data_IF_390393719137
#
_entry.id   IF_390393719137
#
_cell.length_a   1.000
_cell.length_b   1.000
_cell.length_c   1.000
_cell.angle_alpha   90.00
_cell.angle_beta   90.00
_cell.angle_gamma   90.00
#
_symmetry.space_group_name_H-M   'P 1'
#
loop_
_entity.id
_entity.type
_entity.pdbx_description
1 polymer ?
#
# COMPACT_ATOMS: atom_id res chain seq x y z
N UNK A 1 -22.94 8.43 -3.85
CA UNK A 1 -22.96 7.27 -2.98
C UNK A 1 -23.04 5.99 -4.84
N UNK A 2 -21.59 5.00 -4.98
CA UNK A 2 -21.84 4.41 -5.71
C UNK A 2 -22.10 2.99 -5.78
N UNK A 3 -22.93 2.97 -7.03
CA UNK A 3 -22.89 1.35 -7.01
C UNK A 3 -22.19 0.35 -7.79
N UNK A 4 -22.10 -1.06 -7.54
CA UNK A 4 -21.28 -1.85 -8.14
C UNK A 4 -21.71 -1.79 -9.74
N UNK A 5 -20.69 -2.86 -10.60
CA UNK A 5 -21.42 -2.91 -11.26
C UNK A 5 -22.61 -4.36 -11.94
N UNK A 6 -23.03 -4.48 -12.73
CA UNK A 6 -23.58 -5.26 -12.58
C UNK A 6 -23.50 -6.66 -12.44
N UNK A 7 -22.30 -6.93 -12.80
CA UNK A 7 -20.95 -8.31 -13.48
C UNK A 7 -20.67 -8.67 -11.93
N UNK A 8 -20.67 -6.80 -11.31
CA UNK A 8 -19.91 -7.94 -9.72
C UNK A 8 -20.69 -8.44 -8.91
N UNK A 9 -20.08 -9.42 -7.82
CA UNK A 9 -20.76 -10.34 -7.13
C UNK A 9 -21.31 -10.11 -5.79
N UNK A 10 -21.22 -8.69 -5.62
CA UNK A 10 -21.85 -8.33 -4.17
C UNK A 10 -23.17 -6.94 -5.10
N UNK A 11 -23.66 -6.79 -6.36
CA UNK A 11 -23.72 -5.69 -6.63
C UNK A 11 -25.32 -5.74 -6.12
N UNK A 12 -25.96 -6.62 -5.83
CA UNK A 12 -27.44 -6.70 -5.26
C UNK A 12 -27.19 -6.38 -4.00
N UNK A 13 -26.29 -6.68 -3.23
CA UNK A 13 -26.26 -6.61 -1.48
C UNK A 13 -25.21 -5.61 -0.79
N UNK A 14 -24.22 -4.84 -1.28
CA UNK A 14 -23.66 -3.76 -0.78
C UNK A 14 -23.66 -2.61 -1.80
N UNK A 15 -22.93 -1.12 -1.66
CA UNK A 15 -23.09 -0.54 -2.34
C UNK A 15 -21.56 0.47 -1.60
N UNK A 16 -21.01 1.16 -2.31
CA UNK A 16 -20.06 1.68 -2.41
C UNK A 16 -20.26 3.47 -1.56
N UNK A 17 -20.54 3.91 0.00
CA UNK A 17 -20.31 5.20 0.63
C UNK A 17 -18.96 5.58 0.57
N UNK A 18 -18.70 6.90 0.05
CA UNK A 18 -17.36 8.21 0.33
C UNK A 18 -18.23 8.23 1.62
N UNK A 19 -17.12 8.01 2.69
CA UNK A 19 -17.38 8.78 4.33
C UNK A 19 -16.78 10.25 4.04
N UNK A 20 -17.85 11.16 4.56
CA UNK A 20 -17.30 12.57 4.47
C UNK A 20 -16.24 12.89 5.13
N UNK A 21 -14.95 14.02 4.93
CA UNK A 21 -14.02 14.25 5.48
C UNK A 21 -14.04 14.19 7.03
N UNK A 22 -14.63 14.65 7.49
CA UNK A 22 -14.09 14.86 8.97
C UNK A 22 -15.20 13.52 9.59
N UNK A 23 -15.30 12.01 8.91
CA UNK A 23 -15.48 11.04 9.31
C UNK A 23 -14.56 9.91 8.95
N UNK A 24 -13.14 10.87 7.98
CA UNK A 24 -12.57 9.68 7.40
C UNK A 24 -11.41 9.11 8.60
N UNK A 25 -11.70 7.87 8.45
CA UNK A 25 -10.64 6.77 9.46
C UNK A 25 -9.63 6.31 8.95
N UNK A 26 -8.10 6.70 9.48
CA UNK A 26 -6.87 5.64 9.27
C UNK A 26 -6.87 4.47 9.47
N UNK A 27 -6.74 3.83 8.09
CA UNK A 27 -6.42 1.94 8.91
C UNK A 27 -5.62 1.81 9.57
N UNK A 28 -5.15 1.31 10.73
CA UNK A 28 -4.39 0.93 11.87
C UNK A 28 -3.88 -0.22 11.20
N UNK A 29 -2.82 -0.85 10.31
CA UNK A 29 -2.24 -2.54 10.02
C UNK A 29 -1.98 -3.07 11.44
N UNK A 30 -2.67 -4.05 12.15
CA UNK A 30 -2.48 -4.93 12.95
C UNK A 30 -1.52 -6.46 12.46
N UNK A 31 -0.13 -6.40 13.18
CA UNK A 31 0.47 -7.68 12.62
C UNK A 31 2.05 -7.08 12.66
N UNK A 32 2.80 -7.79 11.90
CA UNK A 32 4.06 -7.69 11.57
C UNK A 32 4.61 -6.43 10.98
N UNK A 33 5.65 -5.88 11.42
CA UNK A 33 5.90 -4.50 10.62
C UNK A 33 6.13 -4.43 9.05
N UNK A 34 5.48 -3.76 8.26
CA UNK A 34 5.31 -3.49 6.95
C UNK A 34 7.20 -3.40 6.27
N UNK A 35 7.63 -4.02 5.49
CA UNK A 35 8.84 -3.67 5.15
C UNK A 35 9.09 -2.70 4.90
N UNK A 36 10.35 -2.19 4.85
CA UNK A 36 11.24 -0.37 4.67
C UNK A 36 11.65 -0.99 2.72
N UNK A 37 11.43 0.02 2.07
CA UNK A 37 11.89 0.03 0.75
C UNK A 37 13.33 0.13 0.91
N UNK A 38 13.99 0.71 2.08
CA UNK A 38 15.76 0.88 2.30
C UNK A 38 15.95 -0.35 2.39
N UNK A 39 15.72 -1.26 2.82
CA UNK A 39 16.03 -2.83 3.04
C UNK A 39 16.32 -3.61 1.88
N UNK A 40 17.52 -4.48 1.09
CA UNK A 40 17.47 -4.65 0.24
C UNK A 40 16.55 -6.39 0.17
N UNK A 41 17.15 -6.62 1.54
CA UNK A 41 16.34 -8.03 1.91
C UNK A 41 14.87 -8.06 1.94
N UNK A 42 14.18 -6.68 1.59
CA UNK A 42 12.56 -6.99 1.71
C UNK A 42 12.26 -6.55 0.45
N UNK A 43 12.93 -5.58 -0.64
CA UNK A 43 12.65 -4.91 -1.60
C UNK A 43 11.61 -5.80 -2.28
N UNK A 44 11.60 -7.20 -3.09
CA UNK A 44 10.99 -7.73 -3.41
C UNK A 44 9.11 -7.49 -2.50
N UNK A 45 9.40 -8.14 -1.01
CA UNK A 45 8.30 -8.25 -0.07
C UNK A 45 7.48 -6.92 0.02
N UNK A 46 8.53 -5.65 -0.03
CA UNK A 46 7.90 -4.05 -0.02
C UNK A 46 6.88 -4.04 -1.14
N UNK A 47 7.37 -4.69 -2.64
CA UNK A 47 6.62 -4.31 -3.72
C UNK A 47 5.44 -4.79 -4.16
N UNK A 48 5.63 -6.36 -3.37
CA UNK A 48 4.06 -7.09 -3.48
C UNK A 48 3.34 -6.36 -2.88
N UNK A 49 3.60 -6.24 -1.61
CA UNK A 49 2.46 -5.48 -0.60
C UNK A 49 2.04 -4.17 -1.22
N UNK A 50 2.87 -3.05 -1.75
CA UNK A 50 2.43 -1.78 -2.38
C UNK A 50 1.96 -2.17 -3.24
N UNK A 51 1.73 -3.27 -4.72
CA UNK A 51 1.12 -3.53 -5.44
C UNK A 51 -0.26 -4.15 -5.11
N UNK A 52 -0.61 -5.12 -3.69
CA UNK A 52 -1.76 -5.47 -3.32
C UNK A 52 -2.54 -4.69 -2.74
N UNK A 53 -2.04 -3.05 -2.26
CA UNK A 53 -2.55 -2.17 -1.66
C UNK A 53 -2.96 -0.92 -2.46
N UNK A 54 -1.98 -0.87 -3.86
CA UNK A 54 -2.35 0.54 -4.00
C UNK A 54 -2.88 0.21 -5.98
N UNK A 55 -2.12 -0.86 -6.29
CA UNK A 55 -2.84 -1.40 -7.32
C UNK A 55 -3.96 -1.88 -7.82
N UNK A 56 -4.90 -1.44 -8.55
CA UNK A 56 -6.60 -2.31 -8.90
C UNK A 56 -6.13 -3.29 -9.40
N UNK A 57 -6.66 -4.58 -8.78
CA UNK A 57 -6.73 -6.17 -9.23
C UNK A 57 -7.97 -6.69 -8.54
N UNK A 58 -8.46 -7.78 -9.70
CA UNK A 58 -9.18 -8.55 -9.20
C UNK A 58 -8.80 -9.64 -8.82
N UNK A 59 -7.63 -10.07 -9.38
CA UNK A 59 -6.65 -11.90 -9.45
C UNK A 59 -5.60 -11.28 -9.26
N UNK A 60 -4.81 -11.98 -8.79
CA UNK A 60 -3.44 -12.31 -8.29
C UNK A 60 -2.34 -11.85 -9.66
N UNK A 61 -2.99 -12.44 -11.05
CA UNK A 61 -2.45 -12.22 -11.79
C UNK A 61 -2.63 -10.78 -12.45
N UNK A 62 -3.52 -9.92 -11.82
CA UNK A 62 -3.42 -8.61 -12.25
C UNK A 62 -2.04 -7.95 -11.51
N UNK A 63 -1.59 -8.05 -10.36
CA UNK A 63 -0.49 -7.18 -9.36
C UNK A 63 0.50 -7.34 -10.61
N UNK A 64 0.77 -8.56 -11.12
CA UNK A 64 2.13 -8.89 -12.11
C UNK A 64 2.06 -10.31 -12.78
N UNK A 65 3.26 -10.23 -13.76
CA UNK A 65 3.47 -11.00 -15.12
C UNK A 65 4.08 -12.43 -14.19
N UNK A 66 3.70 -13.92 -14.96
CA UNK A 66 4.15 -15.08 -14.31
C UNK A 66 5.63 -15.21 -14.40
N UNK A 67 6.51 -14.41 -14.84
CA UNK A 67 7.87 -14.60 -14.84
C UNK A 67 8.24 -13.02 -14.15
N UNK A 68 7.45 -12.19 -13.84
CA UNK A 68 8.56 -10.80 -13.38
C UNK A 68 8.51 -10.54 -11.67
N UNK A 69 9.85 -10.05 -11.62
CA UNK A 69 10.07 -9.41 -10.68
C UNK A 69 9.09 -8.96 -9.84
N UNK A 70 8.68 -8.85 -8.60
CA UNK A 70 7.83 -8.21 -7.91
C UNK A 70 8.14 -6.46 -7.97
N UNK A 71 9.74 -5.91 -8.02
CA UNK A 71 10.21 -4.93 -8.26
C UNK A 71 10.22 -4.08 -9.28
N UNK A 72 9.73 -5.20 -10.34
CA UNK A 72 9.96 -4.83 -11.72
C UNK A 72 8.72 -4.28 -11.95
N UNK A 73 7.38 -5.38 -11.32
CA UNK A 73 6.21 -4.75 -11.77
C UNK A 73 5.60 -3.34 -10.73
N UNK A 74 6.44 -3.36 -9.42
CA UNK A 74 6.26 -2.09 -8.85
C UNK A 74 7.13 -1.17 -9.60
N UNK A 75 7.81 -0.81 -10.02
CA UNK A 75 8.63 -0.14 -10.91
C UNK A 75 7.62 0.54 -11.82
N UNK A 76 7.24 -0.45 -12.82
CA UNK A 76 6.30 0.01 -13.70
C UNK A 76 5.13 -0.28 -13.57
N UNK A 77 4.02 0.21 -12.11
CA UNK A 77 3.23 0.48 -11.68
C UNK A 77 3.15 2.54 -11.06
N UNK A 78 4.16 2.26 -10.68
CA UNK A 78 4.51 3.91 -10.25
C UNK A 78 4.38 5.03 -10.97
N UNK A 79 4.26 5.08 -11.98
CA UNK A 79 3.88 6.00 -13.15
C UNK A 79 2.63 6.12 -13.70
N UNK A 80 1.78 4.92 -13.38
CA UNK A 80 0.61 5.07 -13.59
C UNK A 80 -0.28 4.89 -12.11
N UNK A 81 0.19 5.31 -10.82
CA UNK A 81 -0.56 5.40 -9.68
C UNK A 81 -1.09 6.60 -9.74
N UNK A 82 -1.83 6.68 -8.68
CA UNK A 82 -2.57 7.94 -8.34
C UNK A 82 -1.73 8.57 -7.51
N UNK A 83 -1.86 10.15 -7.60
CA UNK A 83 -0.60 11.16 -6.75
C UNK A 83 -1.19 11.14 -4.92
N UNK A 84 -2.32 10.69 -4.67
CA UNK A 84 -3.01 10.43 -3.59
C UNK A 84 -2.67 9.21 -2.57
N UNK A 85 -2.28 8.03 -3.54
CA UNK A 85 -1.57 6.91 -3.38
C UNK A 85 -0.12 6.97 -3.26
N UNK A 86 0.19 7.84 -3.95
CA UNK A 86 1.90 7.60 -4.16
C UNK A 86 2.39 8.87 -3.02
N UNK A 87 1.68 9.70 -2.79
CA UNK A 87 1.96 10.37 -1.13
C UNK A 87 1.38 9.20 0.03
N UNK A 88 0.78 8.52 0.25
CA UNK A 88 0.61 7.52 1.19
C UNK A 88 1.64 6.61 0.72
N UNK A 89 2.01 6.10 -0.17
CA UNK A 89 3.44 5.10 0.26
C UNK A 89 4.39 6.38 0.22
N UNK A 90 4.86 7.16 0.33
CA UNK A 90 6.00 7.85 0.77
C UNK A 90 5.97 8.18 1.99
N UNK A 91 4.69 8.90 2.46
CA UNK A 91 4.24 8.54 4.08
C UNK A 91 4.23 7.67 5.00
N UNK A 92 4.63 6.24 4.26
CA UNK A 92 4.87 5.01 4.95
C UNK A 92 5.98 4.55 4.79
N UNK A 93 7.10 4.88 4.09
CA UNK A 93 8.70 5.03 4.08
C UNK A 93 8.82 5.67 5.07
N UNK A 94 8.37 7.06 4.98
CA UNK A 94 8.83 8.18 6.45
C UNK A 94 8.81 8.29 7.59
N UNK A 95 7.22 7.56 7.97
CA UNK A 95 6.78 6.69 8.98
C UNK A 95 8.22 5.71 9.76
N UNK A 96 8.87 4.99 8.95
CA UNK A 96 9.83 3.88 9.44
C UNK A 96 10.82 4.59 9.72
N UNK A 97 11.25 5.95 8.69
CA UNK A 97 12.49 6.62 9.13
C UNK A 97 12.54 7.67 9.95
N UNK A 98 11.33 8.35 10.61
CA UNK A 98 11.05 8.64 12.00
C UNK A 98 11.47 8.05 13.00
N UNK A 99 10.82 6.97 12.78
CA UNK A 99 11.19 5.63 14.04
C UNK A 99 12.55 5.71 14.18
N UNK A 100 13.38 5.11 12.81
CA UNK A 100 14.59 4.65 13.33
C UNK A 100 15.77 6.14 13.77
N UNK A 101 15.54 7.19 13.32
CA UNK A 101 15.53 8.69 14.06
C UNK A 101 15.77 8.70 15.48
N UNK A 102 14.56 8.39 16.01
CA UNK A 102 13.80 8.34 17.43
C UNK A 102 14.89 7.17 18.01
N UNK A 103 14.78 6.01 17.32
CA UNK A 103 15.11 4.91 18.01
C UNK A 103 17.09 5.22 18.31
N UNK A 104 17.47 5.33 17.24
CA UNK A 104 18.97 6.16 17.18
C UNK A 104 19.31 7.09 18.25
N UNK A 105 18.68 7.94 18.51
CA UNK A 105 18.49 9.23 19.18
C UNK A 105 18.52 8.58 20.48
N UNK A 106 17.23 7.45 21.09
CA UNK A 106 17.70 7.20 21.88
C UNK A 106 18.56 6.03 22.50
N UNK A 107 19.46 5.75 21.55
CA UNK A 107 20.17 4.41 21.73
C UNK A 107 21.81 5.41 22.01
N UNK A 108 21.73 6.51 21.52
CA UNK A 108 23.32 7.49 21.91
C UNK A 108 23.20 8.58 23.05
N UNK A 109 22.36 8.07 23.68
CA UNK A 109 21.82 8.63 24.62
C UNK A 109 22.81 7.51 26.32
N UNK A 110 22.42 6.66 25.65
CA UNK A 110 22.86 5.50 26.95
C UNK A 110 24.36 5.69 26.75
#
# INVERSE_FOLDING_TARGET
MVRFQSTHLEDNTHIVKVRRFTRRRVPVPIGPALPKRSDPAFVEKHARLMLIFFKPWRHASDLRDPDQNWSVAYSEFLPMCDPENLECIANMQLLHECKDSRDAHYTERR
#
